data_IF_239538724120
#
_entry.id   IF_239538724120
#
_cell.length_a   1.000
_cell.length_b   1.000
_cell.length_c   1.000
_cell.angle_alpha   90.00
_cell.angle_beta   90.00
_cell.angle_gamma   90.00
#
_symmetry.space_group_name_H-M   'P 1'
#
loop_
_entity.id
_entity.type
_entity.pdbx_description
1 polymer ?
#
# COMPACT_ATOMS: atom_id res chain seq x y z
N UNK A 1 26.53 24.50 27.12
CA UNK A 1 26.76 23.55 26.68
C UNK A 1 28.27 22.89 26.33
N UNK A 2 29.15 22.36 26.88
CA UNK A 2 30.49 22.05 26.43
C UNK A 2 29.92 21.48 25.31
N UNK A 3 30.89 22.26 24.31
CA UNK A 3 31.06 21.86 22.50
C UNK A 3 31.81 20.99 22.65
N UNK A 4 32.43 20.23 23.49
CA UNK A 4 32.93 18.59 23.43
C UNK A 4 31.91 17.75 23.79
N UNK A 5 30.53 17.82 23.94
CA UNK A 5 29.82 17.05 24.34
C UNK A 5 29.01 16.75 22.83
N UNK A 6 28.63 18.36 22.71
CA UNK A 6 27.92 18.66 21.16
C UNK A 6 28.88 17.78 20.35
N UNK A 7 30.14 17.71 19.97
CA UNK A 7 31.20 16.78 18.94
C UNK A 7 30.28 15.37 19.17
N UNK A 8 30.67 14.45 20.93
CA UNK A 8 30.31 14.06 21.02
C UNK A 8 29.18 13.18 20.17
N UNK A 9 27.82 14.02 20.56
CA UNK A 9 26.58 13.32 19.95
C UNK A 9 26.42 13.09 18.50
N UNK A 10 26.76 14.58 17.59
CA UNK A 10 27.43 14.44 16.54
C UNK A 10 27.94 13.04 15.82
N UNK A 11 28.49 12.83 16.60
CA UNK A 11 29.63 11.80 15.87
C UNK A 11 28.85 10.03 16.40
N UNK A 12 28.12 10.27 17.60
CA UNK A 12 27.70 9.13 17.92
C UNK A 12 26.36 9.10 16.92
N UNK A 13 25.58 10.03 16.56
CA UNK A 13 24.57 9.77 15.39
C UNK A 13 24.85 10.00 14.16
N UNK A 14 25.84 9.97 13.75
CA UNK A 14 26.55 9.72 12.21
C UNK A 14 26.99 8.09 12.40
N UNK A 15 27.98 7.71 13.22
CA UNK A 15 28.68 6.40 13.34
C UNK A 15 26.54 5.53 13.56
N UNK A 16 25.93 5.28 14.08
CA UNK A 16 24.46 5.13 14.48
C UNK A 16 24.10 5.07 13.00
N UNK A 17 23.87 6.44 12.33
CA UNK A 17 23.50 6.06 10.70
C UNK A 17 24.05 5.32 9.65
N UNK A 18 25.46 5.09 9.63
CA UNK A 18 26.55 4.67 9.21
C UNK A 18 26.45 2.94 8.87
N UNK A 19 25.82 2.35 10.14
CA UNK A 19 25.83 0.98 10.71
C UNK A 19 24.77 0.76 10.72
N UNK A 20 23.32 1.53 10.52
CA UNK A 20 22.68 1.30 9.95
C UNK A 20 22.36 1.21 8.28
N UNK A 21 22.64 1.97 7.39
CA UNK A 21 22.92 1.93 6.24
C UNK A 21 23.55 0.92 5.66
N UNK A 22 24.51 0.31 6.49
CA UNK A 22 25.49 -0.77 5.68
C UNK A 22 24.37 -2.40 6.21
N UNK A 23 23.65 -2.06 7.56
CA UNK A 23 22.87 -3.19 7.88
C UNK A 23 21.74 -3.25 6.50
N UNK A 24 21.35 -2.23 6.16
CA UNK A 24 20.21 -2.10 4.91
C UNK A 24 21.58 -2.85 3.47
N UNK A 25 22.04 -2.08 3.30
CA UNK A 25 22.57 -2.81 2.14
C UNK A 25 23.15 -4.10 2.36
N UNK A 26 23.34 -5.18 3.34
CA UNK A 26 24.08 -6.20 3.45
C UNK A 26 22.64 -6.97 3.70
N UNK A 27 21.34 -6.56 4.13
CA UNK A 27 20.17 -7.40 3.84
C UNK A 27 19.71 -6.83 2.38
N UNK A 28 20.35 -6.48 1.54
CA UNK A 28 19.66 -6.07 0.13
C UNK A 28 20.62 -7.06 -0.76
N UNK A 29 21.67 -7.17 -0.50
CA UNK A 29 22.68 -8.16 -1.25
C UNK A 29 22.21 -9.49 -0.88
N UNK A 30 21.46 -9.85 0.08
CA UNK A 30 20.98 -11.19 0.21
C UNK A 30 19.64 -11.15 -0.76
N UNK A 31 19.74 -10.81 -1.69
CA UNK A 31 18.43 -10.61 -2.77
C UNK A 31 17.56 -11.29 -2.09
N UNK A 32 16.16 -10.83 -1.99
CA UNK A 32 15.01 -11.06 -1.22
C UNK A 32 14.37 -11.53 -3.12
N UNK A 33 14.71 -12.53 -3.20
CA UNK A 33 14.41 -13.64 -4.29
C UNK A 33 13.61 -13.08 -4.81
N UNK A 34 14.01 -12.33 -5.71
CA UNK A 34 13.03 -11.42 -6.90
C UNK A 34 11.03 -11.96 -7.07
N UNK A 35 10.17 -11.39 -5.97
CA UNK A 35 9.10 -11.96 -5.37
C UNK A 35 9.01 -12.20 -7.05
N UNK A 36 8.45 -13.14 -7.38
CA UNK A 36 8.10 -14.20 -8.74
C UNK A 36 7.33 -13.12 -8.87
N UNK A 37 6.92 -12.67 -10.39
CA UNK A 37 5.99 -12.07 -11.24
C UNK A 37 4.61 -12.45 -10.60
N UNK A 38 4.05 -11.39 -9.95
CA UNK A 38 3.07 -11.50 -9.80
C UNK A 38 2.14 -12.17 -11.10
N UNK A 39 1.90 -13.64 -10.30
CA UNK A 39 0.92 -14.31 -12.18
C UNK A 39 0.22 -13.34 -12.87
N UNK A 40 0.17 -13.55 -14.09
CA UNK A 40 -0.25 -12.23 -14.95
C UNK A 40 -1.29 -12.65 -14.80
N UNK A 41 -2.27 -11.27 -14.01
CA UNK A 41 -3.66 -11.00 -13.94
C UNK A 41 -4.26 -11.32 -15.21
N UNK A 42 -5.04 -12.50 -15.00
CA UNK A 42 -6.09 -13.35 -16.20
C UNK A 42 -6.89 -12.23 -16.63
N UNK A 43 -6.81 -11.57 -17.74
CA UNK A 43 -7.80 -10.51 -17.75
C UNK A 43 -9.53 -10.39 -17.59
N UNK A 44 -9.72 -9.34 -16.63
CA UNK A 44 -10.88 -9.50 -15.02
C UNK A 44 -11.76 -9.31 -16.09
N UNK A 45 -12.64 -10.65 -15.83
CA UNK A 45 -13.80 -10.95 -16.54
C UNK A 45 -14.45 -10.54 -14.69
N UNK A 46 -14.07 -10.19 -13.78
CA UNK A 46 -14.90 -9.33 -12.21
C UNK A 46 -14.90 -7.97 -12.75
N UNK A 47 -15.77 -7.34 -13.10
CA UNK A 47 -15.87 -5.38 -13.34
C UNK A 47 -15.28 -4.89 -12.39
N UNK A 48 -15.66 -5.54 -10.95
CA UNK A 48 -14.99 -4.63 -9.76
C UNK A 48 -13.47 -4.47 -9.97
N UNK A 49 -12.89 -5.18 -10.22
CA UNK A 49 -11.61 -4.90 -10.32
C UNK A 49 -11.28 -3.94 -11.55
N UNK A 50 -12.16 -3.24 -12.47
CA UNK A 50 -11.93 -2.39 -13.77
C UNK A 50 -12.32 -1.24 -12.56
N UNK A 51 -13.29 -1.16 -12.41
CA UNK A 51 -13.48 0.06 -11.14
C UNK A 51 -12.11 0.46 -10.44
N UNK A 52 -12.06 -0.39 -9.31
CA UNK A 52 -10.77 -0.35 -8.71
C UNK A 52 -9.89 0.50 -9.24
N UNK A 53 -9.27 -0.04 -10.25
CA UNK A 53 -8.39 0.43 -11.07
C UNK A 53 -8.63 2.02 -11.20
N UNK A 54 -9.74 2.28 -11.78
CA UNK A 54 -10.51 3.38 -12.16
C UNK A 54 -10.30 4.70 -10.83
N UNK A 55 -10.76 4.40 -9.78
CA UNK A 55 -10.48 4.70 -8.83
C UNK A 55 -9.21 4.89 -8.17
N UNK A 56 -8.02 4.30 -7.87
CA UNK A 56 -6.82 4.14 -8.12
C UNK A 56 -6.10 5.52 -8.94
N UNK A 57 -6.60 5.68 -10.14
CA UNK A 57 -5.94 6.59 -11.19
C UNK A 57 -6.36 7.74 -10.65
N UNK A 58 -7.54 8.08 -10.15
CA UNK A 58 -7.98 9.06 -9.41
C UNK A 58 -7.02 9.74 -7.98
N UNK A 59 -6.56 8.96 -7.47
CA UNK A 59 -5.74 8.79 -6.83
C UNK A 59 -6.33 9.92 -5.35
N UNK A 60 -6.27 10.59 -4.81
CA UNK A 60 -6.72 11.55 -3.63
C UNK A 60 -8.03 11.97 -3.96
N UNK A 61 -8.13 12.74 -5.18
CA UNK A 61 -9.74 12.60 -5.40
C UNK A 61 -10.56 11.77 -5.34
N UNK A 62 -10.43 10.40 -5.79
CA UNK A 62 -11.21 9.30 -5.08
C UNK A 62 -11.84 9.17 -3.78
N UNK A 63 -11.42 9.52 -2.81
CA UNK A 63 -11.52 10.05 -1.50
C UNK A 63 -12.79 10.91 -1.08
N UNK A 64 -13.30 11.42 -2.21
CA UNK A 64 -14.59 12.26 -1.63
C UNK A 64 -15.44 12.03 -3.15
N UNK A 65 -15.63 10.88 -4.18
CA UNK A 65 -15.97 10.41 -5.13
C UNK A 65 -16.87 9.24 -4.46
N UNK A 66 -17.76 9.18 -4.78
CA UNK A 66 -19.18 8.10 -3.33
C UNK A 66 -18.79 7.00 -4.44
N UNK A 67 -19.01 6.86 -5.72
CA UNK A 67 -19.09 5.77 -6.46
C UNK A 67 -17.82 5.01 -6.18
N UNK A 68 -16.54 5.86 -6.05
CA UNK A 68 -14.96 5.14 -5.70
C UNK A 68 -15.15 4.22 -4.19
N UNK A 69 -15.79 4.99 -3.06
CA UNK A 69 -16.35 4.67 -1.73
C UNK A 69 -17.18 3.31 -1.95
N UNK A 70 -18.17 3.56 -2.51
CA UNK A 70 -18.63 2.07 -2.81
C UNK A 70 -17.99 0.99 -3.14
N UNK A 71 -17.21 1.16 -4.09
CA UNK A 71 -16.06 -0.17 -4.81
C UNK A 71 -15.25 -0.58 -3.64
N UNK A 72 -14.47 0.67 -3.13
CA UNK A 72 -13.43 -0.33 -1.44
C UNK A 72 -14.33 -0.95 -0.87
N UNK A 73 -15.99 -0.48 -0.14
CA UNK A 73 -16.60 -1.17 0.32
C UNK A 73 -16.68 -2.78 -0.22
N UNK A 74 -17.68 -2.67 -1.06
CA UNK A 74 -17.24 -3.86 -1.73
C UNK A 74 -16.60 -4.74 -2.28
N UNK A 75 -15.00 -4.00 -2.24
CA UNK A 75 -14.01 -4.84 -2.56
C UNK A 75 -13.81 -5.39 -1.41
N UNK A 76 -13.49 -4.51 -0.04
CA UNK A 76 -13.06 -5.19 1.56
C UNK A 76 -14.37 -6.06 1.40
N UNK A 77 -15.39 -6.47 1.49
CA UNK A 77 -16.47 -7.12 1.79
C UNK A 77 -16.32 -8.16 1.35
N UNK A 78 -16.33 -8.42 0.43
CA UNK A 78 -15.71 -9.56 -0.93
C UNK A 78 -14.27 -10.58 0.26
N UNK A 79 -13.26 -9.77 -0.07
CA UNK A 79 -11.88 -9.91 0.68
C UNK A 79 -12.24 -10.81 2.19
N UNK A 80 -13.54 -9.77 2.84
CA UNK A 80 -13.16 -10.28 4.19
C UNK A 80 -14.47 -11.80 4.28
N UNK A 81 -15.24 -12.10 2.97
CA UNK A 81 -16.07 -13.16 2.75
C UNK A 81 -17.31 -12.46 3.17
N UNK A 82 -17.76 -11.32 3.38
CA UNK A 82 -19.02 -10.92 3.86
C UNK A 82 -19.84 -10.41 2.20
N UNK A 83 -20.74 -11.18 2.11
CA UNK A 83 -21.92 -10.97 1.02
C UNK A 83 -22.23 -9.99 0.77
N UNK A 84 -22.34 -8.86 -0.23
CA UNK A 84 -22.63 -7.50 -0.01
C UNK A 84 -24.28 -7.43 0.17
N UNK A 85 -24.40 -6.47 1.17
CA UNK A 85 -25.89 -6.48 1.43
C UNK A 85 -26.59 -5.47 0.78
N UNK A 86 -25.91 -4.99 -0.52
CA UNK A 86 -26.22 -3.58 -1.65
C UNK A 86 -27.04 -4.53 -2.85
N UNK A 87 -27.15 -5.34 -2.99
CA UNK A 87 -28.39 -5.65 -4.13
C UNK A 87 -29.42 -5.64 -4.19
N UNK A 88 -30.07 -5.86 -3.13
CA UNK A 88 -31.56 -5.36 -2.15
C UNK A 88 -32.18 -4.04 -2.54
N UNK A 89 -31.37 -2.89 -3.40
CA UNK A 89 -32.02 -1.64 -3.75
C UNK A 89 -32.03 -1.25 -5.11
N UNK A 90 -31.97 -2.16 -5.63
CA UNK A 90 -32.18 -2.00 -7.36
C UNK A 90 -32.79 -2.70 -8.07
N UNK A 91 -34.06 -3.30 -7.53
CA UNK A 91 -34.73 -3.68 -7.49
C UNK A 91 -36.06 -2.77 -8.06
N UNK A 92 -36.23 -1.85 -7.23
CA UNK A 92 -37.26 -0.81 -7.24
C UNK A 92 -37.16 0.53 -7.81
N UNK A 93 -37.18 0.11 -9.11
CA UNK A 93 -37.69 1.51 -10.56
C UNK A 93 -37.75 0.54 -11.85
#
# INVERSE_FOLDING_TARGET
MEGKTLARIGAIVFVAFAITATVIELTRDEDPARPAPAPAFAPSVDPLRAEQRRCQQLGEAAVRDAECLAVWAETRDRFLGRVPSGAASRDEE
#
